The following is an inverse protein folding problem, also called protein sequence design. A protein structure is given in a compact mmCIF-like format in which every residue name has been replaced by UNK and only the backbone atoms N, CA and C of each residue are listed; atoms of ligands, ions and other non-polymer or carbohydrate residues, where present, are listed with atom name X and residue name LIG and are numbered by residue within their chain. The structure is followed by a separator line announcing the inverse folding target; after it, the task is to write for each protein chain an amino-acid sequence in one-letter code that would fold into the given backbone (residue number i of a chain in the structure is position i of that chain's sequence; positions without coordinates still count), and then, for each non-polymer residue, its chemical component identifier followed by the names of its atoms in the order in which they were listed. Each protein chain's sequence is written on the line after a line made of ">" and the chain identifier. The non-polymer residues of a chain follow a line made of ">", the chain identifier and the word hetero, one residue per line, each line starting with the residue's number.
data_IF_869506648632
#
_entry.id   IF_869506648632
#
_cell.length_a   1.000
_cell.length_b   1.000
_cell.length_c   1.000
_cell.angle_alpha   90.00
_cell.angle_beta   90.00
_cell.angle_gamma   90.00
#
_symmetry.space_group_name_H-M   'P 1'
#
loop_
_entity.id
_entity.type
_entity.pdbx_description
1 polymer ?
#
# COMPACT_ATOMS: atom_id res chain seq x y z
N UNK A 1 9.30 18.06 14.36
CA UNK A 1 8.03 17.46 14.60
C UNK A 1 7.91 16.66 15.38
N UNK A 2 7.42 15.98 16.68
CA UNK A 2 7.57 14.76 17.88
C UNK A 2 6.81 13.55 16.82
N UNK A 3 7.91 13.06 16.53
CA UNK A 3 7.25 11.55 15.88
C UNK A 3 6.33 11.30 16.65
N UNK A 4 6.02 11.06 17.95
CA UNK A 4 4.54 10.74 18.47
C UNK A 4 3.21 10.78 17.62
N UNK A 5 3.25 12.71 17.28
CA UNK A 5 2.99 13.50 17.29
C UNK A 5 1.96 13.13 16.11
N UNK A 6 3.27 12.98 14.74
CA UNK A 6 3.39 12.49 13.47
C UNK A 6 2.75 11.27 13.16
N UNK A 7 2.75 10.25 14.35
CA UNK A 7 2.42 9.01 14.08
C UNK A 7 0.83 9.28 14.38
N UNK A 8 0.34 9.68 15.26
CA UNK A 8 -1.22 10.33 15.85
C UNK A 8 -1.90 10.59 14.88
N UNK A 9 -1.09 11.61 14.08
CA UNK A 9 -1.91 12.70 12.91
C UNK A 9 -2.36 11.35 11.87
N UNK A 10 -1.45 10.78 11.38
CA UNK A 10 -1.43 9.83 10.79
C UNK A 10 -2.15 8.67 10.88
N UNK A 11 -2.04 8.10 12.14
CA UNK A 11 -3.04 6.87 12.49
C UNK A 11 -4.20 7.40 12.52
N UNK A 12 -4.85 8.28 12.68
CA UNK A 12 -5.82 9.12 12.81
C UNK A 12 -6.43 9.00 11.37
N UNK A 13 -5.73 9.60 10.60
CA UNK A 13 -6.21 9.97 9.15
C UNK A 13 -6.71 8.72 8.44
N UNK A 14 -5.28 7.52 8.46
CA UNK A 14 -5.66 6.49 8.12
C UNK A 14 -7.35 6.23 8.49
N UNK A 15 -7.50 5.68 9.68
CA UNK A 15 -8.84 5.49 10.19
C UNK A 15 -9.89 6.66 9.76
N UNK A 16 -10.04 7.56 9.12
CA UNK A 16 -10.84 8.10 8.46
C UNK A 16 -10.86 8.17 7.16
N UNK A 17 -9.72 7.55 6.17
CA UNK A 17 -9.66 7.15 5.13
C UNK A 17 -10.17 6.06 4.57
N UNK A 18 -10.12 4.91 6.11
CA UNK A 18 -10.78 3.61 5.93
C UNK A 18 -12.20 3.79 5.78
N UNK A 19 -12.66 4.50 6.56
CA UNK A 19 -13.98 5.01 6.87
C UNK A 19 -14.90 5.47 5.65
N UNK A 20 -14.07 6.17 4.83
CA UNK A 20 -14.38 6.39 3.47
C UNK A 20 -14.35 4.88 2.08
N UNK A 21 -13.03 4.38 2.74
CA UNK A 21 -12.55 3.10 1.90
C UNK A 21 -13.40 1.85 2.86
N UNK A 22 -14.29 1.89 3.33
CA UNK A 22 -14.56 0.52 4.47
C UNK A 22 -14.62 -0.95 3.80
N UNK A 23 -14.24 -1.12 2.99
CA UNK A 23 -14.28 -2.68 2.64
C UNK A 23 -12.62 -3.02 2.47
N UNK A 24 -11.95 -2.28 2.92
CA UNK A 24 -10.18 -2.23 2.70
C UNK A 24 -10.24 -2.35 4.34
N UNK A 25 -10.52 -2.08 6.04
CA UNK A 25 -10.95 -2.25 6.51
C UNK A 25 -11.51 -3.95 7.25
N UNK A 26 -12.08 -4.69 5.63
CA UNK A 26 -12.32 -5.91 6.47
C UNK A 26 -10.85 -7.06 6.21
N UNK A 27 -11.83 -8.52 6.04
CA UNK A 27 -10.68 -9.26 6.20
C UNK A 27 -11.53 -10.02 4.87
N UNK A 28 -10.21 -10.61 4.21
CA UNK A 28 -10.59 -11.84 2.82
C UNK A 28 -11.24 -13.03 3.57
N UNK A 29 -12.37 -13.78 2.99
CA UNK A 29 -12.70 -14.40 3.13
C UNK A 29 -12.70 -15.64 1.90
N UNK A 30 -12.44 -17.15 2.59
CA UNK A 30 -11.78 -17.72 1.08
C UNK A 30 -10.72 -17.79 0.34
N UNK A 31 -10.68 -16.25 0.24
CA UNK A 31 -9.83 -15.77 -0.80
C UNK A 31 -11.03 -14.99 -2.16
N UNK A 32 -12.02 -14.73 -1.90
CA UNK A 32 -12.77 -14.70 -3.08
C UNK A 32 -13.91 -13.53 -2.74
N UNK A 33 -14.02 -13.40 -1.47
CA UNK A 33 -15.02 -11.94 -0.50
C UNK A 33 -14.47 -11.36 0.12
N UNK A 34 -14.82 -10.83 0.54
CA UNK A 34 -14.52 -9.25 2.02
C UNK A 34 -15.38 -9.65 2.79
N UNK A 35 -15.03 -9.87 4.19
CA UNK A 35 -15.98 -9.77 4.83
C UNK A 35 -16.11 -8.43 5.50
N UNK A 36 -16.54 -7.74 5.49
CA UNK A 36 -16.84 -6.29 6.50
C UNK A 36 -16.96 -6.32 7.70
N UNK A 37 -16.02 -6.80 8.58
CA UNK A 37 -16.04 -6.92 9.81
C UNK A 37 -15.48 -5.65 10.48
N UNK A 38 -15.36 -4.77 9.79
CA UNK A 38 -14.34 -3.72 10.27
C UNK A 38 -13.06 -3.63 11.43
N UNK A 39 -12.03 -5.41 10.95
CA UNK A 39 -10.85 -5.47 11.79
C UNK A 39 -10.12 -4.64 11.37
N UNK A 40 -9.85 -3.76 11.23
CA UNK A 40 -8.84 -2.90 10.82
C UNK A 40 -8.11 -2.79 9.74
N UNK A 41 -7.14 -2.08 9.50
CA UNK A 41 -5.87 -2.09 9.09
C UNK A 41 -4.48 -2.13 10.14
N UNK A 42 -3.52 -2.51 9.81
CA UNK A 42 -2.28 -3.01 10.50
C UNK A 42 -1.30 -1.11 10.15
N UNK A 43 -1.08 -0.58 11.17
CA UNK A 43 0.01 0.82 10.63
C UNK A 43 1.45 0.31 12.00
N UNK A 44 2.75 0.25 11.62
CA UNK A 44 3.41 -0.23 11.99
C UNK A 44 4.38 0.93 12.05
N UNK A 45 4.97 1.06 12.93
CA UNK A 45 5.94 2.09 13.63
C UNK A 45 7.28 1.46 13.70
N UNK A 46 8.26 2.00 12.60
CA UNK A 46 9.68 1.43 12.83
C UNK A 46 10.58 2.06 13.04
N UNK A 47 11.97 1.89 14.09
CA UNK A 47 13.16 3.01 14.32
C UNK A 47 14.58 2.12 13.75
N UNK A 48 14.81 3.03 12.90
CA UNK A 48 16.25 2.89 11.69
C UNK A 48 17.22 3.62 12.24
N UNK A 49 18.19 2.63 12.70
CA UNK A 49 19.45 3.42 13.36
C UNK A 49 20.31 3.53 12.13
N UNK A 50 20.12 4.58 11.10
CA UNK A 50 20.72 4.92 9.89
C UNK A 50 20.23 6.46 9.69
N UNK A 51 21.09 7.33 9.05
CA UNK A 51 20.63 8.50 8.59
C UNK A 51 20.11 8.14 6.90
N UNK A 52 18.86 8.67 6.34
CA UNK A 52 17.76 8.59 5.10
C UNK A 52 19.16 8.44 4.56
N UNK A 53 19.96 8.87 3.85
CA UNK A 53 21.27 9.53 2.52
C UNK A 53 21.71 8.09 2.42
N UNK A 54 22.40 7.16 3.91
CA UNK A 54 23.08 6.33 3.50
C UNK A 54 21.88 5.20 3.32
N UNK A 55 21.04 4.94 3.32
CA UNK A 55 19.34 3.99 2.92
C UNK A 55 19.38 4.35 1.82
N UNK A 56 19.11 5.16 1.24
CA UNK A 56 19.07 5.80 -0.34
C UNK A 56 20.37 5.32 -1.38
N UNK A 57 21.35 4.58 -0.62
CA UNK A 57 22.62 4.23 -1.78
C UNK A 57 22.53 3.31 -1.66
N UNK A 58 21.72 2.25 -1.11
CA UNK A 58 21.48 0.51 -1.05
C UNK A 58 21.09 0.49 -2.39
N UNK A 59 21.40 -0.22 -3.36
CA UNK A 59 20.79 -0.63 -4.84
C UNK A 59 20.38 -2.09 -4.95
N UNK A 60 19.83 -2.29 -3.26
CA UNK A 60 19.50 -3.51 -3.04
C UNK A 60 17.94 -4.17 -2.72
N UNK A 61 17.62 -5.40 -2.68
CA UNK A 61 16.24 -5.20 -2.16
C UNK A 61 16.34 -5.00 -0.57
N UNK A 62 17.53 -4.79 0.03
CA UNK A 62 17.59 -4.48 1.87
C UNK A 62 16.96 -3.55 1.79
N UNK A 63 16.58 -2.34 0.96
CA UNK A 63 16.21 -0.98 1.59
C UNK A 63 14.42 -1.34 1.72
N UNK A 64 14.31 -2.07 0.48
CA UNK A 64 12.41 -2.27 0.31
C UNK A 64 11.95 -3.16 1.56
N UNK A 65 12.78 -4.28 1.95
CA UNK A 65 12.61 -4.95 3.45
C UNK A 65 12.82 -4.24 4.74
N UNK A 66 13.55 -3.49 4.64
CA UNK A 66 13.42 -2.57 5.91
C UNK A 66 12.31 -1.30 5.88
N UNK A 67 11.89 -0.95 4.57
CA UNK A 67 11.29 0.21 4.68
C UNK A 67 9.53 0.38 4.29
N UNK A 68 9.28 -1.52 3.67
CA UNK A 68 7.67 -1.57 3.34
C UNK A 68 7.68 -2.90 4.73
N UNK A 69 6.30 -2.94 5.27
CA UNK A 69 5.89 -3.76 5.92
C UNK A 69 6.70 -5.20 5.70
N UNK A 70 6.86 -6.15 6.41
CA UNK A 70 7.55 -7.77 5.83
C UNK A 70 5.95 -8.51 6.36
N UNK A 71 6.15 -9.76 5.49
CA UNK A 71 4.72 -10.88 5.39
C UNK A 71 3.53 -10.15 4.90
N UNK A 72 3.54 -9.26 4.06
CA UNK A 72 2.49 -9.06 3.33
C UNK A 72 1.81 -9.64 2.97
N UNK A 73 0.28 -9.63 2.35
CA UNK A 73 -0.65 -10.55 1.76
C UNK A 73 0.11 -10.82 0.64
N UNK A 74 1.01 -11.39 0.38
CA UNK A 74 1.26 -11.87 -1.08
C UNK A 74 1.18 -13.55 -1.20
N UNK A 75 0.82 -14.01 -0.12
CA UNK A 75 0.17 -14.96 0.05
C UNK A 75 -1.19 -15.34 0.56
N UNK A 76 -1.99 -16.12 0.00
CA UNK A 76 -3.40 -16.60 0.20
C UNK A 76 -3.78 -16.75 1.89
N UNK A 77 -3.29 -15.58 2.48
CA UNK A 77 -4.02 -15.29 3.95
C UNK A 77 -5.29 -14.73 4.35
N UNK A 78 -6.15 -15.52 4.85
CA UNK A 78 -6.94 -15.02 4.94
C UNK A 78 -7.81 -13.91 6.13
N UNK A 79 -6.57 -14.11 7.14
CA UNK A 79 -6.66 -13.76 8.29
C UNK A 79 -5.69 -12.18 8.43
N UNK A 80 -5.11 -11.46 7.61
CA UNK A 80 -4.26 -10.45 6.98
C UNK A 80 -5.22 -9.47 7.15
N UNK A 81 -4.83 -8.32 7.56
CA UNK A 81 -5.23 -6.93 7.41
C UNK A 81 -5.31 -6.65 5.66
N UNK A 82 -6.05 -6.18 4.94
CA UNK A 82 -6.03 -5.61 3.89
C UNK A 82 -5.43 -4.34 3.46
N UNK A 83 -4.88 -3.71 4.05
CA UNK A 83 -4.28 -2.63 4.06
C UNK A 83 -3.42 -2.47 5.26
N UNK A 84 -2.21 -2.56 4.80
CA UNK A 84 -0.69 -2.07 6.00
C UNK A 84 -0.02 -1.15 5.85
N UNK A 85 0.35 -0.62 6.52
CA UNK A 85 0.73 0.75 6.80
C UNK A 85 1.64 0.46 7.74
N UNK A 86 3.59 1.35 7.52
CA UNK A 86 4.36 1.60 8.03
C UNK A 86 5.00 3.00 8.00
N UNK A 87 4.95 3.48 8.80
CA UNK A 87 6.41 4.82 9.00
C UNK A 87 7.45 4.15 9.92
N UNK A 88 8.44 4.81 9.03
CA UNK A 88 9.80 4.30 9.28
C UNK A 88 10.48 5.80 10.09
N UNK A 89 11.32 5.89 10.94
CA UNK A 89 12.08 6.94 11.58
C UNK A 89 13.31 6.80 12.01
N UNK A 90 13.75 7.86 10.95
CA UNK A 90 15.60 7.43 10.54
C UNK A 90 16.04 8.23 11.92
N UNK A 91 17.17 8.49 12.35
CA UNK A 91 18.07 8.95 13.34
C UNK A 91 18.08 10.39 12.68
N UNK A 92 18.55 10.56 11.80
CA UNK A 92 18.63 12.05 10.95
C UNK A 92 17.55 13.08 11.35
N UNK A 93 16.23 12.41 11.53
CA UNK A 93 15.07 12.71 11.75
C UNK A 93 14.19 12.58 10.31
N UNK A 94 14.39 11.58 9.10
CA UNK A 94 14.20 11.80 7.91
C UNK A 94 12.86 10.61 7.87
N UNK A 95 11.81 10.68 7.70
CA UNK A 95 10.70 9.62 7.65
C UNK A 95 10.45 8.83 6.13
N UNK A 96 10.07 7.48 6.28
CA UNK A 96 9.66 6.88 5.28
C UNK A 96 7.89 6.67 5.66
N UNK A 97 7.40 7.01 4.54
CA UNK A 97 5.93 6.05 4.76
C UNK A 97 5.79 5.15 3.93
N UNK A 98 5.08 4.16 3.69
CA UNK A 98 5.03 3.25 3.19
C UNK A 98 3.50 2.37 3.22
N UNK A 99 3.24 1.83 1.86
CA UNK A 99 1.89 0.87 2.16
C UNK A 99 1.79 0.22 1.13
N UNK A 100 0.67 -0.76 1.91
CA UNK A 100 0.70 -1.77 1.09
C UNK A 100 -0.67 -2.76 1.23
N UNK A 101 -1.09 -2.79 -0.07
CA UNK A 101 -2.71 -3.07 0.15
C UNK A 101 -3.20 -4.39 -0.92
N UNK A 102 -3.74 -5.62 -0.34
CA UNK A 102 -4.18 -6.21 -1.29
C UNK A 102 -4.70 -6.17 -2.60
N UNK A 103 -3.61 -6.70 -3.86
CA UNK A 103 -4.14 -6.68 -4.90
C UNK A 103 -5.15 -7.35 -5.52
N UNK A 104 -6.32 -8.26 -4.53
CA UNK A 104 -7.33 -8.98 -4.72
C UNK A 104 -9.02 -7.55 -4.37
N UNK A 105 -8.24 -6.85 -3.48
CA UNK A 105 -9.17 -5.87 -3.46
C UNK A 105 -9.08 -3.93 -4.78
N UNK A 106 -8.28 -4.05 -5.39
CA UNK A 106 -7.44 -2.84 -5.61
C UNK A 106 -6.66 -3.33 -6.93
N UNK A 107 -6.52 -2.47 -7.80
CA UNK A 107 -5.06 -1.88 -8.41
C UNK A 107 -4.08 -1.27 -8.27
N UNK A 108 -2.99 -0.93 -9.03
CA UNK A 108 -2.43 0.38 -8.83
C UNK A 108 -3.25 1.65 -8.94
N UNK A 109 -4.30 2.10 -9.81
CA UNK A 109 -4.68 3.04 -9.59
C UNK A 109 -5.59 3.19 -8.65
N UNK A 110 -5.97 1.71 -7.89
CA UNK A 110 -7.22 1.94 -6.35
C UNK A 110 -6.45 2.19 -5.36
N UNK A 111 -4.81 1.62 -5.46
CA UNK A 111 -3.93 1.82 -4.69
C UNK A 111 -3.16 3.60 -4.33
N UNK A 112 -2.95 4.07 -5.56
CA UNK A 112 -2.94 5.32 -5.59
C UNK A 112 -3.62 6.43 -5.18
N UNK A 113 -5.12 6.35 -5.24
CA UNK A 113 -6.29 7.16 -4.79
C UNK A 113 -6.07 6.95 -3.42
N UNK A 114 -6.07 5.69 -2.63
CA UNK A 114 -6.33 5.63 -1.60
C UNK A 114 -5.08 6.34 -0.79
N UNK A 115 -3.82 6.19 -1.62
CA UNK A 115 -2.96 6.62 -1.06
C UNK A 115 -3.01 8.12 -0.82
N UNK A 116 -3.66 8.74 -1.98
CA UNK A 116 -3.54 9.91 -1.98
C UNK A 116 -4.72 11.07 -1.80
N UNK A 117 -5.83 9.96 -1.00
CA UNK A 117 -6.58 10.36 0.06
C UNK A 117 -6.21 10.48 1.26
N UNK A 118 -5.71 9.62 1.64
CA UNK A 118 -4.94 9.38 2.75
C UNK A 118 -3.61 10.69 3.42
N UNK A 119 -3.34 11.02 2.25
CA UNK A 119 -2.54 12.08 2.46
C UNK A 119 -3.08 13.13 2.39
N UNK A 120 -4.23 13.74 1.79
CA UNK A 120 -5.11 14.80 1.60
C UNK A 120 -5.49 14.70 2.91
N UNK A 121 -6.40 13.92 4.29
CA UNK A 121 -6.88 13.49 5.01
C UNK A 121 -5.85 13.98 5.83
N UNK A 122 -4.65 13.30 5.73
CA UNK A 122 -3.83 13.47 6.92
C UNK A 122 -3.59 15.11 6.96
N UNK A 123 -3.45 16.14 5.70
CA UNK A 123 -3.33 17.45 5.82
C UNK A 123 -4.31 18.34 6.67
N UNK A 124 -5.73 17.73 5.99
CA UNK A 124 -7.02 18.93 6.46
C UNK A 124 -7.91 17.60 6.46
N UNK A 125 -7.79 17.52 7.75
CA UNK A 125 -9.05 16.28 8.31
C UNK A 125 -10.33 16.54 8.71
N UNK A 126 -10.93 17.91 8.61
CA UNK A 126 -11.87 18.34 8.32
C UNK A 126 -12.28 18.29 6.73
N UNK A 127 -11.69 17.88 6.13
CA UNK A 127 -11.88 18.29 4.48
C UNK A 127 -12.57 17.17 4.00
N UNK A 128 -14.08 17.41 4.06
CA UNK A 128 -15.26 15.84 3.03
C UNK A 128 -14.76 15.60 1.83
N UNK A 129 -13.78 14.90 1.87
CA UNK A 129 -13.51 14.27 0.78
C UNK A 129 -14.54 13.39 0.16
N UNK A 130 -14.85 13.66 -0.54
CA UNK A 130 -15.42 12.56 -1.66
C UNK A 130 -14.94 11.56 -2.10
N UNK A 131 -14.46 10.51 -1.96
CA UNK A 131 -13.55 9.49 -2.63
C UNK A 131 -14.00 9.57 -4.27
N UNK A 132 -12.88 9.58 -5.00
CA UNK A 132 -13.51 8.70 -6.26
C UNK A 132 -13.24 7.11 -6.17
N UNK A 133 -13.96 7.10 -5.59
CA UNK A 133 -14.26 5.01 -5.04
C UNK A 133 -15.50 4.89 -5.84
N UNK A 134 -14.84 4.29 -7.31
CA UNK A 134 -15.88 3.41 -7.76
C UNK A 134 -15.99 1.61 -7.18
N UNK A 135 -16.88 1.00 -6.71
CA UNK A 135 -16.68 -0.15 -6.46
C UNK A 135 -17.06 -0.81 -7.55
N UNK A 136 -16.29 -1.53 -8.21
CA UNK A 136 -16.80 -1.81 -9.33
C UNK A 136 -17.15 -3.50 -8.75
N UNK A 137 -18.32 -3.30 -8.57
CA UNK A 137 -19.94 -4.11 -7.97
C UNK A 137 -19.85 -5.57 -8.86
N UNK A 138 -20.35 -6.82 -8.04
CA UNK A 138 -20.54 -7.47 -9.49
C UNK A 138 -21.65 -6.95 -10.45
N UNK A 139 -21.94 -6.31 -10.70
CA UNK A 139 -22.82 -5.55 -12.06
C UNK A 139 -21.87 -5.76 -12.98
N UNK A 140 -20.99 -5.52 -13.01
CA UNK A 140 -19.69 -4.79 -13.85
C UNK A 140 -19.27 -6.32 -14.86
N UNK A 141 -18.34 -6.92 -13.25
CA UNK A 141 -17.80 -8.36 -13.63
C UNK A 141 -18.29 -9.20 -12.85
N UNK A 142 -19.46 -9.91 -13.10
CA UNK A 142 -19.96 -10.90 -12.01
C UNK A 142 -19.15 -11.82 -12.23
N UNK A 143 -19.10 -12.68 -10.74
CA UNK A 143 -18.12 -13.81 -10.58
C UNK A 143 -18.72 -14.54 -10.99
N UNK A 144 -18.25 -15.89 -11.50
CA UNK A 144 -18.76 -16.82 -11.95
C UNK A 144 -19.59 -17.97 -11.12
N UNK A 145 -21.14 -18.50 -11.95
CA UNK A 145 -21.96 -18.97 -10.50
C UNK A 145 -21.88 -20.71 -10.16
N UNK A 146 -20.47 -21.04 -10.56
CA UNK A 146 -20.43 -22.34 -10.09
C UNK A 146 -18.59 -22.81 -10.16
N UNK A 147 -17.86 -21.61 -9.87
CA UNK A 147 -16.56 -22.18 -10.66
C UNK A 147 -16.02 -21.87 -9.14
N UNK A 148 -14.66 -22.66 -8.58
CA UNK A 148 -13.59 -21.85 -7.67
C UNK A 148 -13.29 -20.80 -8.04
N UNK A 149 -13.16 -19.65 -7.38
CA UNK A 149 -12.61 -18.71 -7.92
C UNK A 149 -10.84 -18.83 -7.72
N UNK A 150 -10.46 -18.92 -9.03
CA UNK A 150 -9.52 -18.91 -9.60
C UNK A 150 -8.70 -17.58 -9.22
N UNK A 151 -8.26 -17.52 -8.05
CA UNK A 151 -7.12 -17.02 -7.13
C UNK A 151 -5.77 -17.50 -7.65
N UNK A 152 -5.59 -16.83 -8.97
CA UNK A 152 -4.03 -17.24 -9.16
C UNK A 152 -3.22 -16.77 -8.64
N UNK A 153 -2.09 -17.37 -7.50
CA UNK A 153 -1.54 -17.19 -6.87
C UNK A 153 -0.39 -16.75 -7.82
N UNK A 154 0.12 -15.68 -7.77
CA UNK A 154 1.42 -15.33 -8.75
C UNK A 154 2.48 -15.11 -8.05
N UNK A 155 3.22 -16.49 -7.19
CA UNK A 155 4.03 -16.15 -6.36
C UNK A 155 5.57 -16.04 -6.96
N UNK A 156 5.71 -14.77 -6.84
CA UNK A 156 7.17 -14.26 -7.80
C UNK A 156 8.24 -15.31 -6.76
N UNK A 157 9.16 -15.91 -7.65
CA UNK A 157 10.29 -16.95 -6.91
C UNK A 157 11.49 -15.61 -6.96
N UNK A 158 11.30 -14.82 -5.87
CA UNK A 158 12.41 -13.89 -5.46
C UNK A 158 13.60 -14.09 -5.01
N UNK A 159 13.92 -15.18 -4.62
CA UNK A 159 15.39 -15.70 -4.46
C UNK A 159 16.23 -15.83 -5.87
N UNK A 160 15.78 -15.74 -7.31
CA UNK A 160 15.62 -16.37 -8.21
C UNK A 160 15.95 -14.92 -8.99
N UNK A 161 15.27 -13.79 -8.92
CA UNK A 161 15.23 -12.73 -9.75
C UNK A 161 15.74 -11.21 -8.67
N UNK A 162 16.93 -10.85 -9.79
CA UNK A 162 17.25 -9.60 -9.14
C UNK A 162 16.31 -8.07 -9.69
N UNK A 163 16.33 -7.17 -9.01
CA UNK A 163 15.65 -6.51 -9.12
C UNK A 163 16.33 -5.16 -9.65
N UNK A 164 16.51 -4.19 -10.97
CA UNK A 164 17.41 -2.76 -10.87
C UNK A 164 16.32 -1.74 -11.68
N UNK A 165 16.53 -1.18 -10.64
CA UNK A 165 15.84 0.53 -11.46
C UNK A 165 17.00 1.07 -12.49
N UNK A 166 15.99 1.32 -13.45
CA UNK A 166 16.52 1.99 -14.63
C UNK A 166 15.80 3.11 -14.47
N UNK A 167 16.80 4.52 -15.04
CA UNK A 167 16.49 5.90 -14.71
C UNK A 167 16.55 6.49 -16.21
N UNK A 168 15.62 6.94 -16.27
CA UNK A 168 15.39 7.39 -17.89
C UNK A 168 14.94 8.86 -17.45
N UNK A 169 16.17 9.70 -17.98
CA UNK A 169 15.85 11.24 -17.79
C UNK A 169 15.56 12.00 -18.98
N UNK A 170 14.67 12.97 -18.69
CA UNK A 170 13.59 13.65 -19.51
C UNK A 170 14.67 14.12 -20.75
N UNK A 171 15.99 14.12 -20.74
CA UNK A 171 16.72 14.81 -22.15
C UNK A 171 16.94 13.57 -22.85
N UNK A 172 16.76 12.47 -22.49
CA UNK A 172 16.83 11.11 -23.15
C UNK A 172 15.80 10.55 -23.57
N UNK A 173 14.41 11.07 -23.19
CA UNK A 173 13.04 10.46 -23.25
C UNK A 173 12.73 11.26 -25.27
N UNK A 174 13.78 12.34 -25.32
CA UNK A 174 13.51 13.18 -27.03
C UNK A 174 13.87 11.96 -27.84
N UNK A 175 15.13 11.27 -27.33
CA UNK A 175 15.90 10.50 -28.13
C UNK A 175 15.04 9.24 -28.31
N UNK A 176 13.91 8.90 -27.78
CA UNK A 176 13.25 7.64 -27.88
C UNK A 176 12.02 7.86 -28.85
N UNK A 177 11.67 8.59 -29.07
CA UNK A 177 10.32 8.89 -30.17
C UNK A 177 10.70 8.63 -31.79
N UNK A 178 9.68 8.18 -32.51
CA UNK A 178 9.55 7.55 -33.38
C UNK A 178 10.40 8.97 -34.45
N UNK A 179 11.27 8.82 -35.43
CA UNK A 179 11.48 10.14 -36.27
C UNK A 179 10.17 9.93 -37.08
#
# INVERSE_FOLDING_TARGET
>A
MDPTKISNILENSLSQTLSLYYPYAGRLKDNTIVDRNDAGAEFVQVQINSPISESLQWHNNAIEEMIFPQGLPWSNCTNRALVVAQISYFNCGGIVVSMCISHKVGDGHSGYNFFMDWAITSREPNLSTKPCLYYVEKSIFPPPPNGPFLSPLCTSNKDESIHRRYTFLAKNLMNLRPQ
#
